data_IF_627413079305
#
_entry.id   IF_627413079305
#
_cell.length_a   1.000
_cell.length_b   1.000
_cell.length_c   1.000
_cell.angle_alpha   90.00
_cell.angle_beta   90.00
_cell.angle_gamma   90.00
#
_symmetry.space_group_name_H-M   'P 1'
#
loop_
_entity.id
_entity.type
_entity.pdbx_description
1 polymer ?
#
# COMPACT_ATOMS: atom_id res chain seq x y z
N UNK A 1 1.96 25.49 -12.60
CA UNK A 1 2.17 24.67 -11.15
C UNK A 1 1.19 25.40 -10.20
N UNK A 2 0.04 24.38 -9.55
CA UNK A 2 -0.62 25.87 -8.53
C UNK A 2 -0.07 25.87 -7.24
N UNK A 3 -0.05 27.48 -7.03
CA UNK A 3 0.95 28.08 -5.98
C UNK A 3 0.41 27.52 -4.48
N UNK A 4 -0.98 27.08 -4.53
CA UNK A 4 -1.53 26.60 -3.56
C UNK A 4 -0.87 24.99 -3.44
N UNK A 5 -0.49 24.09 -4.34
CA UNK A 5 0.00 23.09 -4.05
C UNK A 5 1.39 22.94 -3.02
N UNK A 6 2.01 23.97 -3.72
CA UNK A 6 3.79 24.15 -3.05
C UNK A 6 3.68 24.87 -2.02
N UNK A 7 2.43 25.37 -1.51
CA UNK A 7 1.88 26.11 -0.26
C UNK A 7 1.89 24.92 0.53
N UNK A 8 1.13 23.52 0.41
CA UNK A 8 0.67 22.47 0.98
C UNK A 8 2.12 21.72 1.37
N UNK A 9 2.65 21.38 0.02
CA UNK A 9 4.05 20.89 0.33
C UNK A 9 5.07 21.55 1.29
N UNK A 10 5.22 22.85 1.25
CA UNK A 10 6.07 23.52 2.52
C UNK A 10 5.75 23.32 3.52
N UNK A 11 4.08 23.52 3.89
CA UNK A 11 3.48 23.18 4.97
C UNK A 11 4.05 21.42 5.87
N UNK A 12 3.60 20.53 4.93
CA UNK A 12 3.79 19.57 5.04
C UNK A 12 5.79 19.09 5.40
N UNK A 13 6.21 19.49 5.14
CA UNK A 13 7.46 19.30 4.86
C UNK A 13 8.09 19.86 6.47
N UNK A 14 7.74 20.97 6.52
CA UNK A 14 7.59 21.32 8.39
C UNK A 14 7.08 20.56 9.61
N UNK A 15 6.16 19.88 8.72
CA UNK A 15 5.70 18.97 9.93
C UNK A 15 5.66 17.27 10.07
N UNK A 16 7.19 17.22 9.26
CA UNK A 16 7.56 15.49 9.07
C UNK A 16 7.25 14.84 10.42
N UNK A 17 7.61 15.48 12.06
CA UNK A 17 8.31 14.56 12.88
C UNK A 17 7.01 13.93 13.93
N UNK A 18 5.89 13.85 13.03
CA UNK A 18 5.08 13.39 14.41
C UNK A 18 4.29 12.24 14.07
N UNK A 19 4.40 11.52 13.01
CA UNK A 19 3.71 11.06 12.14
C UNK A 19 3.96 9.64 12.61
N UNK A 20 2.86 8.37 12.29
CA UNK A 20 2.48 6.96 12.52
C UNK A 20 3.60 6.78 10.57
N UNK A 21 3.83 5.44 10.81
CA UNK A 21 4.50 4.92 9.49
C UNK A 21 3.63 4.64 8.11
N UNK A 22 2.19 4.75 8.46
CA UNK A 22 1.22 4.52 7.83
C UNK A 22 1.11 4.93 6.84
N UNK A 23 0.05 4.24 5.50
CA UNK A 23 0.39 4.52 4.29
C UNK A 23 -0.85 5.60 4.09
N UNK A 24 -2.26 5.52 4.81
CA UNK A 24 -2.98 6.48 4.98
C UNK A 24 -2.78 7.95 5.57
N UNK A 25 -2.50 7.60 6.66
CA UNK A 25 -2.35 8.99 7.72
C UNK A 25 -0.75 9.02 8.03
N UNK A 26 -0.01 8.15 7.32
CA UNK A 26 1.28 8.22 8.07
C UNK A 26 2.59 8.79 6.94
N UNK A 27 3.87 8.34 7.63
CA UNK A 27 5.16 8.98 7.02
C UNK A 27 5.33 8.03 5.64
N UNK A 28 4.51 7.10 4.94
CA UNK A 28 4.66 6.65 3.87
C UNK A 28 3.72 6.91 2.65
N UNK A 29 2.53 7.35 3.44
CA UNK A 29 1.63 8.61 2.56
C UNK A 29 2.84 9.33 1.86
N UNK A 30 3.42 10.28 2.88
CA UNK A 30 3.99 11.59 2.76
C UNK A 30 5.07 11.37 1.59
N UNK A 31 5.73 10.21 1.79
CA UNK A 31 6.83 9.80 1.04
C UNK A 31 6.66 9.56 -0.44
N UNK A 32 5.20 9.16 -0.34
CA UNK A 32 4.94 8.61 -1.94
C UNK A 32 4.76 10.28 -2.30
N UNK A 33 3.67 10.96 -1.66
CA UNK A 33 3.22 12.26 -2.45
C UNK A 33 4.80 12.95 -2.92
N UNK A 34 5.91 13.28 -1.69
CA UNK A 34 6.98 13.83 -2.03
C UNK A 34 7.86 13.32 -3.31
N UNK A 35 8.12 11.98 -3.29
CA UNK A 35 8.66 10.96 -4.28
C UNK A 35 7.86 11.76 -5.56
N UNK A 36 6.90 12.07 -6.11
CA UNK A 36 6.15 12.08 -7.37
C UNK A 36 6.16 13.56 -7.23
N UNK A 37 6.02 14.76 -6.26
CA UNK A 37 5.92 16.00 -6.01
C UNK A 37 6.97 16.30 -6.55
N UNK A 38 8.77 16.13 -6.03
CA UNK A 38 9.76 15.90 -6.37
C UNK A 38 10.28 15.54 -7.91
N UNK A 39 9.58 15.01 -9.12
CA UNK A 39 9.59 14.33 -9.94
C UNK A 39 8.97 15.39 -10.60
N UNK A 40 7.52 15.82 -10.17
CA UNK A 40 7.22 17.28 -11.20
C UNK A 40 7.85 18.26 -11.01
N UNK A 41 7.82 18.50 -9.85
CA UNK A 41 8.97 20.21 -9.58
C UNK A 41 10.45 20.06 -9.90
N UNK A 42 10.78 18.87 -10.48
CA UNK A 42 12.26 18.95 -10.40
C UNK A 42 13.24 19.45 -8.72
N UNK A 43 12.93 19.57 -7.93
CA UNK A 43 12.97 20.04 -6.62
C UNK A 43 13.22 18.91 -5.83
N UNK A 44 14.81 19.15 -5.70
CA UNK A 44 15.67 17.94 -4.99
C UNK A 44 15.47 18.00 -3.85
N UNK A 45 15.22 18.66 -3.29
CA UNK A 45 14.84 19.02 -1.86
C UNK A 45 14.06 18.00 -0.89
N UNK A 46 13.07 18.13 -2.07
CA UNK A 46 11.38 16.93 -1.81
C UNK A 46 11.63 16.16 -1.63
N UNK A 47 12.90 15.53 -2.89
CA UNK A 47 13.27 14.09 -2.96
C UNK A 47 14.04 13.55 -1.61
N UNK A 48 14.91 14.28 -1.31
CA UNK A 48 16.01 14.02 0.17
C UNK A 48 14.69 14.10 1.18
N UNK A 49 13.92 14.73 1.58
CA UNK A 49 13.56 14.64 2.33
C UNK A 49 12.23 13.21 1.95
N UNK A 50 11.63 13.03 0.78
CA UNK A 50 11.05 11.57 0.96
C UNK A 50 11.85 10.26 1.12
N UNK A 51 13.41 10.83 0.77
CA UNK A 51 14.03 9.43 1.37
C UNK A 51 14.26 9.28 2.60
N UNK A 52 14.74 10.94 3.58
CA UNK A 52 14.58 9.81 4.88
C UNK A 52 13.34 9.65 5.68
N UNK A 53 11.86 10.40 4.84
CA UNK A 53 10.93 9.64 5.56
C UNK A 53 10.57 7.96 5.26
N UNK A 54 11.33 7.65 3.77
CA UNK A 54 11.73 6.34 3.53
C UNK A 54 12.50 5.40 4.50
N UNK A 55 13.59 6.03 4.48
CA UNK A 55 14.85 5.25 5.85
C UNK A 55 13.85 5.37 7.22
N UNK A 56 13.34 6.42 7.66
CA UNK A 56 12.31 6.43 9.05
C UNK A 56 11.44 5.59 9.44
N UNK A 57 10.71 5.14 7.96
CA UNK A 57 9.16 3.90 7.80
C UNK A 57 10.65 2.60 7.82
N UNK A 58 11.75 2.36 7.36
CA UNK A 58 12.05 0.96 6.80
C UNK A 58 11.99 0.22 8.65
N UNK A 59 12.83 1.67 8.91
CA UNK A 59 13.82 1.48 9.96
C UNK A 59 12.75 1.57 11.45
N UNK A 60 11.52 1.84 11.60
CA UNK A 60 10.22 1.55 12.22
C UNK A 60 9.51 0.79 12.28
N UNK A 61 9.65 0.05 11.06
CA UNK A 61 8.84 -1.50 10.78
C UNK A 61 9.46 -2.64 11.82
N UNK A 62 8.06 -2.88 12.83
CA UNK A 62 8.41 -3.99 13.59
C UNK A 62 7.88 -5.25 13.27
N UNK A 63 8.06 -5.97 14.33
CA UNK A 63 7.38 -7.41 14.30
C UNK A 63 5.65 -7.05 15.27
N UNK A 64 4.73 -7.74 14.95
CA UNK A 64 3.53 -7.33 15.31
C UNK A 64 2.48 -6.43 14.58
N UNK A 65 3.26 -5.32 13.43
CA UNK A 65 2.71 -4.64 12.76
C UNK A 65 0.86 -5.62 12.68
N UNK A 66 0.14 -4.79 12.28
CA UNK A 66 -0.84 -5.38 11.51
C UNK A 66 -1.23 -5.84 10.53
N UNK A 67 -2.10 -6.56 9.74
CA UNK A 67 -1.26 -6.93 8.26
C UNK A 67 -1.90 -5.39 7.12
N UNK A 68 -2.94 -4.64 7.74
CA UNK A 68 -3.51 -3.63 6.61
C UNK A 68 -3.18 -3.08 6.08
N UNK A 69 -4.18 -2.46 4.85
CA UNK A 69 -3.22 -1.00 4.20
C UNK A 69 -2.80 -0.28 4.57
N UNK A 70 -3.71 0.58 5.99
CA UNK A 70 -3.73 1.94 6.80
C UNK A 70 -2.48 2.23 6.88
N UNK A 71 -1.91 1.60 8.09
CA UNK A 71 -0.76 1.38 8.81
C UNK A 71 -0.32 -0.33 9.46
N UNK A 72 -0.45 -0.55 8.68
CA UNK A 72 0.08 -2.48 8.38
C UNK A 72 1.28 -2.36 7.42
N UNK A 73 1.45 -3.89 7.08
CA UNK A 73 2.38 -4.75 6.07
C UNK A 73 2.06 -4.61 4.44
N UNK A 74 0.81 -4.61 4.80
CA UNK A 74 -0.08 -4.45 3.18
C UNK A 74 0.38 -2.46 3.01
N UNK A 75 0.22 -1.55 3.58
CA UNK A 75 0.66 -0.54 3.53
C UNK A 75 2.03 -0.12 3.48
N UNK A 76 2.69 -0.52 4.16
CA UNK A 76 4.44 -0.21 3.81
C UNK A 76 4.67 -0.95 2.86
N UNK A 77 4.40 -2.23 2.58
CA UNK A 77 4.49 -2.90 0.79
C UNK A 77 4.53 -2.56 -0.06
N UNK A 78 2.68 -1.94 -0.06
CA UNK A 78 2.12 -1.49 -1.05
C UNK A 78 3.03 -0.11 -1.37
N UNK A 79 3.53 0.58 -0.51
CA UNK A 79 4.03 1.96 -0.56
C UNK A 79 5.63 1.57 -1.43
N UNK A 80 6.79 0.42 -0.38
CA UNK A 80 7.40 0.13 -1.06
C UNK A 80 7.28 -0.23 -2.61
N UNK A 81 6.49 -0.76 -3.26
CA UNK A 81 6.43 -1.24 -4.53
C UNK A 81 5.74 -0.54 -5.10
N UNK A 82 5.35 0.62 -5.06
CA UNK A 82 4.47 1.97 -5.65
C UNK A 82 6.41 2.43 -6.18
N UNK A 83 6.90 2.83 -5.05
CA UNK A 83 8.68 3.76 -5.10
C UNK A 83 9.00 3.00 -6.26
N UNK A 84 9.30 1.43 -5.89
CA UNK A 84 9.37 0.41 -7.12
C UNK A 84 9.43 0.72 -8.82
N UNK A 85 8.06 0.56 -8.41
CA UNK A 85 7.23 0.20 -9.97
C UNK A 85 7.58 2.23 -10.38
N UNK A 86 7.88 2.52 -9.99
CA UNK A 86 7.81 4.24 -10.54
C UNK A 86 9.47 4.60 -10.62
N UNK A 87 10.21 4.28 -10.38
CA UNK A 87 11.66 4.27 -10.59
C UNK A 87 12.40 5.11 -9.53
N UNK A 88 11.56 5.33 -8.12
CA UNK A 88 11.85 5.85 -7.39
C UNK A 88 12.85 5.60 -6.29
N UNK A 89 13.00 4.30 -6.10
CA UNK A 89 13.92 2.94 -5.60
C UNK A 89 14.64 1.74 -6.55
N UNK A 90 15.70 1.98 -6.57
CA UNK A 90 16.44 0.42 -6.57
C UNK A 90 15.82 -0.44 -6.09
N UNK A 91 15.57 -1.99 -6.63
CA UNK A 91 15.24 -2.78 -6.03
C UNK A 91 15.69 -4.10 -7.05
N UNK A 92 16.83 -4.50 -6.58
CA UNK A 92 17.72 -5.61 -7.17
C UNK A 92 17.12 -7.31 -7.58
N UNK A 93 16.30 -7.48 -6.76
CA UNK A 93 16.22 -8.78 -5.84
C UNK A 93 14.49 -9.31 -4.97
N UNK A 94 14.01 -8.10 -4.92
CA UNK A 94 13.33 -8.40 -4.43
C UNK A 94 12.84 -9.22 -3.05
N UNK A 95 13.79 -9.46 -2.40
CA UNK A 95 14.50 -9.98 -0.96
C UNK A 95 13.39 -8.73 0.02
N UNK A 96 13.36 -7.76 0.06
CA UNK A 96 12.84 -6.78 1.22
C UNK A 96 11.72 -6.80 0.86
N UNK A 97 11.04 -6.77 0.36
CA UNK A 97 9.42 -7.30 -0.83
C UNK A 97 9.00 -8.24 -0.62
N UNK A 98 9.46 -9.41 -0.14
CA UNK A 98 8.94 -11.05 -0.11
C UNK A 98 9.25 -11.31 1.35
N UNK A 99 10.06 -10.06 2.20
CA UNK A 99 9.96 -10.79 3.43
C UNK A 99 8.69 -9.85 4.20
N UNK A 100 8.71 -8.88 3.56
CA UNK A 100 6.70 -8.37 3.74
C UNK A 100 5.71 -9.30 3.52
N UNK A 101 6.00 -9.57 2.42
CA UNK A 101 5.20 -10.77 1.54
C UNK A 101 4.40 -11.75 2.19
N UNK A 102 5.79 -12.69 3.41
CA UNK A 102 5.53 -13.83 3.91
C UNK A 102 5.38 -13.39 5.52
N UNK A 103 5.02 -11.84 6.18
CA UNK A 103 4.47 -11.30 6.78
C UNK A 103 3.09 -11.42 6.93
N UNK A 104 2.73 -10.94 5.42
CA UNK A 104 1.23 -10.69 4.97
C UNK A 104 0.55 -12.33 5.05
N UNK A 105 1.41 -13.17 4.35
CA UNK A 105 0.90 -14.59 4.56
C UNK A 105 0.77 -15.59 6.06
N UNK A 106 1.47 -14.49 7.12
CA UNK A 106 1.44 -15.67 7.60
C UNK A 106 0.04 -15.25 8.77
N UNK A 107 -0.80 -13.75 8.26
CA UNK A 107 -1.95 -13.99 8.62
C UNK A 107 -3.38 -14.90 7.78
N UNK A 108 -4.15 -15.69 8.90
CA UNK A 108 -5.05 -16.34 8.65
C UNK A 108 -6.50 -16.03 7.16
N UNK A 109 -6.89 -15.27 6.29
CA UNK A 109 -7.37 -14.73 5.67
C UNK A 109 -8.71 -15.49 6.13
N UNK A 110 -8.62 -16.82 6.31
CA UNK A 110 -10.22 -17.43 6.20
C UNK A 110 -10.80 -16.83 7.30
N UNK A 111 -10.02 -16.80 8.25
CA UNK A 111 -10.61 -16.09 9.53
C UNK A 111 -11.09 -14.71 9.80
N UNK A 112 -10.70 -13.51 8.59
CA UNK A 112 -10.89 -12.22 8.91
C UNK A 112 -12.50 -12.21 8.90
N UNK A 113 -13.29 -11.45 9.90
CA UNK A 113 -14.41 -10.86 9.98
C UNK A 113 -14.30 -9.44 9.53
N UNK A 114 -13.40 -8.79 9.12
CA UNK A 114 -13.04 -7.15 8.60
C UNK A 114 -12.93 -7.50 7.27
N UNK A 115 -14.12 -6.59 6.22
CA UNK A 115 -13.67 -6.67 5.19
C UNK A 115 -13.47 -5.27 4.35
N UNK A 116 -12.86 -4.49 5.70
CA UNK A 116 -12.79 -2.83 5.18
C UNK A 116 -11.33 -2.56 4.39
N UNK A 117 -11.40 -1.82 3.46
CA UNK A 117 -9.63 -1.27 2.66
C UNK A 117 -8.73 -0.81 4.03
N UNK A 118 -8.65 -0.34 5.04
CA UNK A 118 -7.68 0.06 5.80
C UNK A 118 -7.60 -0.77 6.31
N UNK A 119 -8.21 -1.93 6.82
CA UNK A 119 -7.40 -3.03 8.32
C UNK A 119 -7.63 -4.15 7.62
N UNK A 120 -8.84 -4.80 6.68
CA UNK A 120 -9.36 -5.83 6.48
C UNK A 120 -9.01 -6.36 5.17
N UNK A 121 -9.89 -7.59 4.82
CA UNK A 121 -9.68 -7.74 3.51
C UNK A 121 -10.05 -7.50 2.04
N UNK A 122 -10.12 -6.71 2.02
CA UNK A 122 -9.99 -5.56 0.87
C UNK A 122 -8.89 -5.20 0.90
N UNK A 123 -8.47 -4.61 1.56
CA UNK A 123 -6.74 -3.74 1.74
C UNK A 123 -5.78 -5.17 1.56
N UNK A 124 -5.66 -6.49 1.75
CA UNK A 124 -5.07 -7.48 1.89
C UNK A 124 -5.54 -7.57 0.01
N UNK A 125 -6.23 -7.42 -0.39
CA UNK A 125 -6.32 -7.97 -2.13
C UNK A 125 -6.05 -6.79 -2.81
N UNK A 126 -5.77 -6.04 -2.57
CA UNK A 126 -5.28 -4.69 -2.99
C UNK A 126 -3.81 -4.83 -3.36
N UNK A 127 -3.21 -5.66 -1.87
CA UNK A 127 -1.64 -5.07 -1.79
C UNK A 127 -1.28 -6.58 -2.59
N UNK A 128 -2.23 -7.70 -2.52
CA UNK A 128 -1.99 -9.20 -3.29
C UNK A 128 -2.04 -8.58 -5.02
N UNK A 129 -2.81 -8.32 -4.91
CA UNK A 129 -3.14 -7.63 -6.64
C UNK A 129 -1.77 -6.88 -7.25
N UNK A 130 -1.11 -5.80 -6.55
CA UNK A 130 -0.31 -4.90 -6.86
C UNK A 130 0.96 -5.95 -6.95
N UNK A 131 1.32 -7.36 -6.17
CA UNK A 131 2.91 -7.68 -6.16
C UNK A 131 2.76 -8.83 -7.01
N UNK A 132 1.40 -9.44 -7.43
CA UNK A 132 1.06 -10.62 -8.16
C UNK A 132 1.25 -10.16 -9.88
N UNK A 133 0.93 -8.46 -9.98
CA UNK A 133 0.90 -7.70 -11.24
C UNK A 133 2.29 -7.22 -11.87
N UNK A 134 3.47 -7.59 -10.78
CA UNK A 134 4.46 -6.64 -10.54
C UNK A 134 5.53 -7.14 -11.81
N UNK A 135 5.26 -8.43 -12.22
CA UNK A 135 5.73 -9.40 -13.35
C UNK A 135 7.31 -9.72 -12.49
N UNK A 136 7.22 -9.93 -11.34
CA UNK A 136 8.61 -10.16 -11.10
C UNK A 136 8.12 -11.81 -10.63
N UNK A 137 9.41 -12.60 -10.93
CA UNK A 137 9.47 -14.24 -11.16
C UNK A 137 9.55 -14.70 -9.70
N UNK A 138 9.48 -14.03 -8.50
CA UNK A 138 10.52 -14.46 -7.09
C UNK A 138 9.36 -14.18 -5.76
N UNK A 139 7.81 -13.92 -6.81
CA UNK A 139 6.81 -12.92 -5.42
C UNK A 139 6.21 -14.24 -4.55
N UNK A 140 6.51 -14.10 -3.89
CA UNK A 140 6.16 -14.78 -2.20
C UNK A 140 4.87 -14.80 -2.29
N UNK A 141 4.25 -13.79 -2.58
CA UNK A 141 2.65 -13.71 -2.19
C UNK A 141 1.98 -14.51 -2.79
N UNK A 142 2.55 -15.34 -4.10
CA UNK A 142 1.86 -16.05 -5.16
C UNK A 142 2.07 -17.46 -4.63
N UNK A 143 2.19 -18.01 -3.39
CA UNK A 143 1.78 -19.22 -3.27
C UNK A 143 0.51 -19.70 -3.55
N UNK A 144 0.69 -21.10 -3.82
CA UNK A 144 -0.54 -21.78 -3.95
C UNK A 144 -1.50 -21.60 -2.72
N UNK A 145 -1.23 -22.57 -2.18
CA UNK A 145 -1.97 -22.07 -0.72
C UNK A 145 -2.75 -21.25 -0.07
N UNK A 146 -1.65 -20.09 -0.12
CA UNK A 146 -2.62 -18.48 0.54
C UNK A 146 -3.17 -18.45 -0.33
N UNK A 147 -2.53 -18.21 -1.84
CA UNK A 147 -4.02 -17.89 -3.02
C UNK A 147 -5.43 -18.72 -3.08
N UNK A 148 -5.29 -19.71 -3.02
CA UNK A 148 -5.95 -20.40 -2.70
C UNK A 148 -7.20 -19.85 -1.42
N UNK A 149 -6.83 -20.03 -0.43
CA UNK A 149 -7.59 -19.61 0.59
C UNK A 149 -7.91 -18.21 0.67
N UNK A 150 -7.49 -16.94 -0.14
CA UNK A 150 -7.80 -15.83 0.24
C UNK A 150 -8.56 -15.83 -1.19
N UNK A 151 -8.43 -16.74 -1.73
CA UNK A 151 -9.70 -16.56 -2.95
C UNK A 151 -10.82 -16.68 -2.91
N UNK A 152 -10.45 -17.82 -1.70
CA UNK A 152 -12.25 -18.60 -0.62
C UNK A 152 -12.27 -17.75 0.27
N UNK A 153 -11.90 -16.81 0.65
CA UNK A 153 -12.33 -15.72 1.79
C UNK A 153 -12.86 -14.21 0.84
N UNK A 154 -12.14 -14.28 -0.37
CA UNK A 154 -12.80 -13.38 -1.39
C UNK A 154 -14.24 -13.35 -1.96
N UNK A 155 -14.47 -14.47 -1.97
CA UNK A 155 -15.63 -15.12 -3.05
C UNK A 155 -16.89 -15.14 -1.46
N UNK A 156 -16.26 -15.43 -0.36
CA UNK A 156 -17.28 -15.16 0.44
C UNK A 156 -17.27 -14.20 0.91
N UNK A 157 -16.70 -12.97 0.99
CA UNK A 157 -17.05 -11.87 1.52
C UNK A 157 -17.88 -10.81 0.36
N UNK A 158 -17.69 -11.42 -1.02
CA UNK A 158 -18.87 -10.65 -2.01
C UNK A 158 -20.18 -11.16 -2.17
N UNK A 159 -20.84 -12.37 -1.23
CA UNK A 159 -21.89 -12.32 -0.64
C UNK A 159 -22.48 -11.73 0.04
N UNK A 160 -21.56 -10.77 1.10
CA UNK A 160 -21.93 -9.75 1.64
C UNK A 160 -21.90 -8.46 1.14
N UNK A 161 -21.19 -7.78 0.35
CA UNK A 161 -20.80 -6.73 0.21
C UNK A 161 -20.22 -6.24 -1.29
N UNK A 162 -19.94 -5.39 -1.76
CA UNK A 162 -18.84 -5.21 -3.13
C UNK A 162 -17.81 -4.34 -2.33
N UNK A 163 -16.87 -4.96 -3.08
CA UNK A 163 -15.56 -4.60 -2.56
C UNK A 163 -14.47 -4.07 -3.98
N UNK A 164 -13.77 -3.54 -4.57
CA UNK A 164 -13.52 -3.24 -5.63
C UNK A 164 -11.99 -3.87 -5.56
N UNK A 165 -11.31 -3.81 -4.66
CA UNK A 165 -9.73 -4.29 -4.53
C UNK A 165 -9.77 -6.24 -4.11
N UNK A 166 -10.98 -6.94 -4.10
CA UNK A 166 -11.48 -7.90 -4.26
C UNK A 166 -11.94 -8.51 -5.61
N UNK A 167 -12.93 -7.36 -5.88
CA UNK A 167 -13.36 -8.00 -7.55
C UNK A 167 -12.46 -7.96 -8.11
N UNK A 168 -11.02 -6.92 -7.90
CA UNK A 168 -9.98 -6.80 -8.98
C UNK A 168 -9.28 -7.76 -9.00
N UNK A 169 -8.90 -8.24 -7.79
CA UNK A 169 -8.04 -9.17 -7.40
C UNK A 169 -8.45 -10.88 -8.21
N UNK A 170 -9.86 -10.74 -7.87
CA UNK A 170 -10.20 -12.39 -8.78
C UNK A 170 -10.55 -12.17 -10.09
N UNK A 171 -10.31 -10.82 -10.61
CA UNK A 171 -10.62 -11.03 -11.93
C UNK A 171 -9.14 -10.92 -12.41
N UNK A 172 -7.79 -10.58 -12.43
CA UNK A 172 -6.58 -11.23 -11.96
C UNK A 172 -6.43 -12.42 -11.81
N UNK A 173 -6.60 -13.07 -11.17
CA UNK A 173 -6.65 -14.72 -10.89
C UNK A 173 -7.58 -15.22 -11.79
N UNK A 174 -8.41 -14.63 -12.45
CA UNK A 174 -9.07 -15.36 -13.39
C UNK A 174 -8.91 -15.31 -14.99
N UNK A 175 -7.26 -14.47 -15.15
CA UNK A 175 -7.21 -13.92 -16.18
C UNK A 175 -7.59 -12.95 -17.31
N UNK A 176 -8.45 -12.46 -16.54
CA UNK A 176 -9.18 -11.55 -17.17
C UNK A 176 -8.30 -9.63 -16.85
N UNK A 177 -7.85 -9.33 -16.12
CA UNK A 177 -6.73 -8.27 -15.90
C UNK A 177 -5.19 -9.20 -15.78
N UNK A 178 -4.59 -7.65 -16.14
CA UNK A 178 -3.10 -8.13 -16.48
C UNK A 178 -1.74 -6.97 -15.38
N UNK A 179 -2.58 -5.57 -15.35
CA UNK A 179 -2.28 -4.27 -15.01
C UNK A 179 -2.92 -3.82 -14.04
N UNK A 180 -2.22 -3.49 -13.11
CA UNK A 180 -2.29 -2.88 -11.62
C UNK A 180 -2.85 -1.01 -11.94
N UNK A 181 -3.83 -1.15 -11.61
CA UNK A 181 -5.22 0.40 -11.70
C UNK A 181 -4.58 1.43 -10.75
N UNK A 182 -3.28 1.73 -10.66
CA UNK A 182 -2.99 2.92 -9.47
C UNK A 182 -3.89 3.91 -9.17
N UNK A 183 -4.50 4.68 -10.24
CA UNK A 183 -5.69 5.30 -10.02
C UNK A 183 -6.71 5.05 -9.16
N UNK A 184 -7.16 3.66 -9.55
CA UNK A 184 -8.40 2.91 -8.67
C UNK A 184 -7.89 2.97 -7.89
N UNK A 185 -6.74 2.79 -7.51
CA UNK A 185 -6.48 2.62 -5.94
C UNK A 185 -6.41 3.87 -4.85
N UNK A 186 -5.84 4.65 -5.82
CA UNK A 186 -5.82 6.26 -5.22
C UNK A 186 -7.23 6.80 -4.66
N UNK A 187 -8.81 6.45 -5.28
CA UNK A 187 -9.41 6.91 -5.59
C UNK A 187 -10.82 5.69 -4.48
N UNK A 188 -10.04 4.86 -3.67
CA UNK A 188 -10.59 4.60 -2.58
C UNK A 188 -10.27 5.04 -1.28
N UNK A 189 -8.98 5.69 -1.16
CA UNK A 189 -8.41 5.88 -0.24
C UNK A 189 -9.50 7.01 0.49
N UNK A 190 -10.04 7.04 1.65
CA UNK A 190 -11.05 7.71 1.85
C UNK A 190 -10.32 8.98 2.40
N UNK A 191 -10.90 10.10 1.65
CA UNK A 191 -10.79 11.40 2.25
C UNK A 191 -11.34 11.72 3.90
N UNK A 192 -10.52 12.93 4.62
CA UNK A 192 -10.55 13.16 5.72
C UNK A 192 -12.39 12.89 6.24
N UNK A 193 -13.26 13.05 5.62
CA UNK A 193 -14.61 12.56 6.15
C UNK A 193 -15.28 11.34 6.36
N UNK A 194 -14.51 10.56 6.68
CA UNK A 194 -14.72 9.18 7.54
C UNK A 194 -13.76 8.98 8.72
N UNK A 195 -13.19 9.72 9.16
CA UNK A 195 -12.26 9.26 10.47
C UNK A 195 -11.95 10.86 11.33
N UNK A 196 -13.17 10.81 12.02
CA UNK A 196 -13.34 11.26 13.27
C UNK A 196 -13.42 10.26 13.97
N UNK A 197 -12.02 9.43 14.60
CA UNK A 197 -11.89 9.57 15.88
C UNK A 197 -12.54 9.66 17.20
N UNK A 198 -14.00 9.12 17.13
CA UNK A 198 -14.36 10.44 18.91
C UNK A 198 -13.13 10.92 19.81
N UNK A 199 -13.37 11.96 20.36
CA UNK A 199 -12.71 12.88 21.12
C UNK A 199 -12.74 12.17 22.49
#
# INVERSE_FOLDING_TARGET
>A
MDAHIEQIAKSLYFSCKQFDIGLFYGKMGRCLFFFDYSRVTELRAFEELAGELLDEVVESVCLGMPVGLSFGWCGIGWGVEYLVRKGFVEDDDNEGRNKIDEKVMEYDVRRLGDYSLATGLEGISWYVLLRLSSGDKGVRIGEKNYLSDLKSACEKALKKGRYEGILLLLDFLNGKRANYPFGEFFSQIPGEAHYIPDM
#
